data_IF_343673080379
#
_entry.id   IF_343673080379
#
_cell.length_a   1.000
_cell.length_b   1.000
_cell.length_c   1.000
_cell.angle_alpha   90.00
_cell.angle_beta   90.00
_cell.angle_gamma   90.00
#
_symmetry.space_group_name_H-M   'P 1'
#
loop_
_entity.id
_entity.type
_entity.pdbx_description
1 polymer ?
#
# COMPACT_ATOMS: atom_id res chain seq x y z
N UNK A 1 -16.62 3.48 14.83
CA UNK A 1 -16.34 4.34 14.93
C UNK A 1 -17.05 5.27 14.29
N UNK A 2 -18.02 5.98 13.55
CA UNK A 2 -18.89 6.81 12.83
C UNK A 2 -18.06 7.71 12.15
N UNK A 3 -17.29 7.37 11.20
CA UNK A 3 -16.49 8.30 10.18
C UNK A 3 -17.80 8.72 9.33
N UNK A 4 -17.84 9.72 9.16
CA UNK A 4 -19.12 10.39 8.03
C UNK A 4 -18.23 10.20 7.07
N UNK A 5 -18.77 9.70 6.02
CA UNK A 5 -17.94 9.51 4.84
C UNK A 5 -18.54 10.38 3.76
N UNK A 6 -17.70 10.89 2.90
CA UNK A 6 -18.10 12.15 1.98
C UNK A 6 -19.14 11.50 0.77
N UNK A 7 -20.29 12.40 1.16
CA UNK A 7 -20.75 12.43 -0.19
C UNK A 7 -21.08 13.30 -1.21
N UNK A 8 -19.78 14.17 -1.50
CA UNK A 8 -19.27 14.68 -2.47
C UNK A 8 -17.96 14.60 -3.23
N UNK A 9 -17.51 14.90 -4.03
CA UNK A 9 -16.05 15.30 -3.96
C UNK A 9 -14.96 16.06 -3.97
N UNK A 10 -16.03 17.82 -3.42
CA UNK A 10 -15.85 18.78 -2.66
C UNK A 10 -15.79 18.45 -0.97
N UNK A 11 -16.16 17.51 -0.50
CA UNK A 11 -16.11 16.96 1.10
C UNK A 11 -14.63 16.75 1.60
N UNK A 12 -14.62 17.03 2.35
CA UNK A 12 -13.60 16.25 3.65
C UNK A 12 -14.17 15.00 4.14
N UNK A 13 -13.35 14.32 4.93
CA UNK A 13 -13.65 13.35 5.52
C UNK A 13 -13.35 13.84 6.87
N UNK A 14 -14.93 13.89 7.73
CA UNK A 14 -14.79 14.31 9.06
C UNK A 14 -14.43 12.64 10.18
N UNK A 15 -13.49 12.53 9.91
CA UNK A 15 -12.68 11.73 10.23
C UNK A 15 -11.54 12.43 11.81
N UNK A 16 -11.78 11.72 12.82
CA UNK A 16 -11.07 12.50 14.15
C UNK A 16 -9.81 11.51 14.48
N UNK A 17 -8.44 12.19 14.10
CA UNK A 17 -7.40 11.67 14.38
C UNK A 17 -6.85 12.12 15.60
N UNK A 18 -6.55 11.07 16.35
CA UNK A 18 -5.86 11.39 17.48
C UNK A 18 -4.95 12.64 17.94
N UNK A 19 -4.82 13.81 18.55
CA UNK A 19 -3.89 14.71 19.05
C UNK A 19 -2.65 14.17 19.66
N UNK A 20 -1.66 14.63 19.71
CA UNK A 20 -0.67 14.13 20.51
C UNK A 20 0.31 12.76 20.28
N UNK A 21 -0.12 12.28 18.88
CA UNK A 21 0.99 11.34 18.77
C UNK A 21 2.21 11.47 18.22
N UNK A 22 3.09 10.53 18.86
CA UNK A 22 4.67 10.24 18.46
C UNK A 22 4.90 10.39 16.74
N UNK A 23 3.94 9.57 15.96
CA UNK A 23 3.89 9.90 14.99
C UNK A 23 2.68 10.09 14.28
N UNK A 24 3.37 10.51 12.63
CA UNK A 24 1.73 10.83 12.27
C UNK A 24 0.86 9.39 11.73
N UNK A 25 1.76 8.62 11.16
CA UNK A 25 1.33 7.18 10.53
C UNK A 25 2.62 5.94 11.46
N UNK A 26 1.94 4.82 11.81
CA UNK A 26 1.92 3.61 11.90
C UNK A 26 2.00 2.58 10.81
N UNK A 27 3.40 2.20 10.07
CA UNK A 27 3.02 0.97 9.27
C UNK A 27 3.11 -0.32 9.54
N UNK A 28 2.53 -1.34 10.09
CA UNK A 28 2.38 -2.75 10.27
C UNK A 28 2.00 -3.46 9.23
N UNK A 29 3.22 -4.48 8.77
CA UNK A 29 2.87 -5.47 7.17
C UNK A 29 4.51 -5.67 6.71
N UNK A 30 4.35 -6.45 5.63
CA UNK A 30 5.52 -6.65 4.85
C UNK A 30 6.79 -5.77 4.09
N UNK A 31 7.84 -6.04 4.66
CA UNK A 31 9.07 -5.52 3.82
C UNK A 31 9.68 -6.43 2.91
N UNK A 32 10.03 -6.48 1.43
CA UNK A 32 10.85 -7.45 1.28
C UNK A 32 11.96 -7.32 0.22
N UNK A 33 12.84 -7.54 -0.44
CA UNK A 33 13.41 -7.40 -1.14
C UNK A 33 13.27 -7.93 -2.89
N UNK A 34 13.36 -6.93 -3.06
CA UNK A 34 12.74 -6.98 -4.85
C UNK A 34 14.09 -7.34 -6.28
N UNK A 35 13.84 -8.38 -6.76
CA UNK A 35 14.87 -8.42 -7.63
C UNK A 35 14.24 -8.81 -8.89
N UNK A 36 14.26 -7.30 -9.64
CA UNK A 36 14.25 -6.87 -10.40
C UNK A 36 14.70 -6.97 -12.19
N UNK A 37 13.79 -7.62 -12.79
CA UNK A 37 14.37 -8.52 -13.86
C UNK A 37 13.80 -7.87 -15.40
N UNK A 38 14.14 -6.56 -16.00
CA UNK A 38 13.70 -6.32 -16.96
C UNK A 38 14.12 -7.16 -17.74
N UNK A 39 12.95 -7.60 -18.71
CA UNK A 39 13.27 -8.22 -20.19
C UNK A 39 12.64 -7.65 -21.41
N UNK A 40 13.48 -7.89 -22.52
CA UNK A 40 12.28 -7.60 -23.47
C UNK A 40 11.09 -7.68 -23.74
N UNK A 41 11.13 -9.19 -23.44
CA UNK A 41 9.17 -9.50 -23.55
C UNK A 41 9.10 -10.42 -22.77
N UNK A 42 8.04 -11.33 -21.82
CA UNK A 42 7.83 -11.92 -21.20
C UNK A 42 7.81 -13.50 -22.16
N UNK A 43 8.94 -14.20 -21.35
CA UNK A 43 9.59 -15.15 -22.02
C UNK A 43 8.44 -16.57 -22.35
N UNK A 44 7.95 -17.25 -22.94
CA UNK A 44 7.37 -18.68 -23.50
C UNK A 44 7.99 -19.16 -22.50
N UNK A 45 7.30 -20.39 -21.96
CA UNK A 45 7.23 -21.45 -20.91
C UNK A 45 8.17 -22.66 -21.69
N UNK A 46 9.49 -22.78 -21.08
CA UNK A 46 10.51 -23.60 -21.63
C UNK A 46 11.40 -22.49 -22.32
N UNK A 47 10.99 -21.38 -22.14
CA UNK A 47 12.04 -20.57 -23.41
C UNK A 47 13.25 -19.92 -22.17
N UNK A 48 14.49 -19.17 -23.21
CA UNK A 48 15.70 -18.83 -22.45
C UNK A 48 16.04 -17.14 -22.99
N UNK A 49 15.53 -15.97 -22.47
CA UNK A 49 15.89 -14.84 -22.23
C UNK A 49 17.09 -14.18 -22.00
N UNK A 50 17.34 -13.38 -22.64
CA UNK A 50 18.41 -12.06 -22.17
C UNK A 50 17.82 -11.46 -20.97
N UNK A 51 17.90 -10.85 -20.13
CA UNK A 51 17.47 -9.59 -19.42
C UNK A 51 18.56 -8.81 -19.98
N UNK A 52 17.54 -7.18 -20.28
CA UNK A 52 17.98 -6.12 -20.08
C UNK A 52 18.72 -5.25 -19.08
N UNK A 53 18.12 -5.48 -18.57
CA UNK A 53 18.90 -5.16 -16.84
C UNK A 53 18.49 -5.87 -15.38
N UNK A 54 18.70 -5.77 -14.11
CA UNK A 54 18.69 -6.96 -13.01
C UNK A 54 19.09 -6.01 -12.10
N UNK A 55 18.58 -5.52 -11.15
CA UNK A 55 18.35 -4.87 -10.11
C UNK A 55 17.91 -5.34 -8.68
N UNK A 56 18.36 -5.52 -7.46
CA UNK A 56 18.34 -5.67 -6.13
C UNK A 56 17.79 -4.36 -5.59
N UNK A 57 16.63 -4.42 -4.91
CA UNK A 57 15.85 -2.41 -4.49
C UNK A 57 14.72 -3.27 -3.15
N UNK A 58 14.41 -2.45 -2.38
CA UNK A 58 13.64 -2.58 -1.75
C UNK A 58 12.31 -2.19 -1.46
N UNK A 59 11.51 -3.38 -1.47
CA UNK A 59 10.57 -3.82 -1.39
C UNK A 59 9.00 -3.62 -0.72
N UNK A 60 7.88 -4.46 -0.49
CA UNK A 60 7.14 -4.60 0.33
C UNK A 60 5.84 -3.45 0.45
N UNK A 61 5.06 -3.82 0.75
CA UNK A 61 3.62 -3.30 -0.07
C UNK A 61 3.63 -2.05 1.35
N UNK A 62 3.83 -2.43 3.01
CA UNK A 62 3.65 -1.34 3.95
C UNK A 62 4.73 -0.49 3.84
N UNK A 63 6.21 -1.33 3.91
CA UNK A 63 7.50 -0.26 3.70
C UNK A 63 7.35 0.56 2.56
N UNK A 64 6.98 0.59 1.67
CA UNK A 64 6.96 1.29 0.32
C UNK A 64 5.71 2.32 0.52
N UNK A 65 4.87 2.13 1.02
CA UNK A 65 4.03 2.98 1.51
C UNK A 65 4.35 4.11 2.70
N UNK A 66 5.39 3.68 3.75
CA UNK A 66 6.18 4.28 4.87
C UNK A 66 6.33 5.31 4.59
N UNK A 67 7.49 4.86 3.45
CA UNK A 67 8.87 5.43 2.93
C UNK A 67 8.14 6.24 2.01
N UNK A 68 7.46 6.01 1.25
CA UNK A 68 6.30 7.51 1.06
C UNK A 68 6.19 8.61 1.74
N UNK A 69 5.61 7.69 2.49
CA UNK A 69 5.09 9.32 3.52
C UNK A 69 6.28 9.77 4.51
N UNK A 70 7.23 9.10 4.36
CA UNK A 70 8.36 9.75 5.39
C UNK A 70 9.21 10.82 4.23
N UNK A 71 9.36 10.48 2.97
CA UNK A 71 9.30 11.32 2.03
C UNK A 71 8.36 13.02 1.58
N UNK A 72 7.48 12.40 2.11
CA UNK A 72 6.29 13.36 2.37
C UNK A 72 6.48 14.40 2.92
N UNK A 73 7.61 14.70 3.99
CA UNK A 73 7.72 14.85 5.44
C UNK A 73 6.89 14.56 7.02
N UNK A 74 6.06 13.65 6.90
CA UNK A 74 6.00 13.25 7.76
C UNK A 74 6.53 12.08 8.67
N UNK A 75 6.35 12.42 10.25
CA UNK A 75 6.90 11.41 11.07
C UNK A 75 6.20 10.07 11.33
N UNK A 76 7.04 8.80 10.77
CA UNK A 76 6.97 7.60 10.24
C UNK A 76 7.05 6.51 11.04
N UNK A 77 6.95 5.68 11.52
CA UNK A 77 7.06 4.13 12.40
C UNK A 77 6.99 3.09 11.29
N UNK A 78 7.86 1.90 11.23
CA UNK A 78 7.82 1.30 10.20
C UNK A 78 7.64 0.19 11.43
N UNK A 79 6.68 -0.83 11.81
CA UNK A 79 6.62 -2.59 12.53
C UNK A 79 6.74 -3.31 11.27
N UNK A 80 7.31 -4.39 11.45
CA UNK A 80 7.00 -5.60 10.57
C UNK A 80 9.10 -6.33 11.29
N UNK A 81 8.70 -7.38 10.52
CA UNK A 81 9.49 -8.80 10.77
C UNK A 81 10.40 -8.89 9.79
N UNK A 82 11.90 -9.33 9.65
CA UNK A 82 12.62 -10.11 9.27
C UNK A 82 13.51 -10.80 9.25
N UNK A 83 14.25 -11.80 8.58
CA UNK A 83 15.38 -12.86 8.54
C UNK A 83 16.26 -11.98 8.94
N UNK A 84 17.06 -12.73 9.92
CA UNK A 84 18.67 -12.71 10.29
C UNK A 84 19.96 -12.57 8.98
N UNK A 85 19.19 -13.27 7.81
CA UNK A 85 20.16 -12.73 6.43
C UNK A 85 20.50 -11.51 5.55
N UNK A 86 21.28 -11.77 5.05
CA UNK A 86 21.95 -10.67 4.29
C UNK A 86 20.65 -9.60 3.34
N UNK A 87 19.64 -10.65 3.53
CA UNK A 87 18.15 -9.79 2.71
C UNK A 87 17.39 -8.98 4.08
N UNK A 88 17.42 -9.17 4.77
CA UNK A 88 16.57 -8.73 6.33
C UNK A 88 18.23 -7.61 6.31
N UNK A 89 19.63 -7.68 6.52
CA UNK A 89 20.39 -6.91 6.58
C UNK A 89 19.82 -5.27 5.87
N UNK A 90 19.83 -6.31 4.36
CA UNK A 90 19.42 -5.10 2.76
C UNK A 90 18.37 -4.62 3.43
N UNK A 91 16.76 -4.96 4.12
CA UNK A 91 15.80 -4.51 3.78
C UNK A 91 15.91 -3.58 5.51
N UNK A 92 16.47 -3.88 6.73
CA UNK A 92 16.47 -2.72 7.55
C UNK A 92 17.54 -1.65 6.90
N UNK A 93 18.52 -1.88 6.92
CA UNK A 93 19.51 -0.80 5.80
C UNK A 93 18.76 0.06 4.45
N UNK A 94 17.97 -0.39 3.74
CA UNK A 94 17.03 0.18 2.94
C UNK A 94 16.10 1.36 3.57
N UNK A 95 16.05 1.65 4.63
CA UNK A 95 15.62 2.86 5.87
C UNK A 95 16.24 3.90 6.11
N UNK A 96 17.81 3.65 6.08
CA UNK A 96 18.39 4.29 6.62
C UNK A 96 18.79 5.98 5.84
N UNK A 97 18.22 5.97 4.37
CA UNK A 97 18.21 7.00 3.93
C UNK A 97 17.04 7.75 3.90
N UNK A 98 16.17 7.59 4.87
CA UNK A 98 14.51 8.32 4.84
C UNK A 98 14.15 7.88 6.32
N UNK A 99 13.58 8.88 6.64
CA UNK A 99 13.17 9.43 8.46
C UNK A 99 11.99 8.44 9.07
N UNK A 100 12.46 7.34 8.98
CA UNK A 100 11.85 6.20 9.47
C UNK A 100 11.99 5.84 10.50
N UNK A 101 11.15 5.68 11.74
CA UNK A 101 11.42 5.03 12.60
C UNK A 101 11.39 3.86 12.81
N UNK A 102 12.56 2.78 13.00
CA UNK A 102 12.39 1.39 12.52
C UNK A 102 12.49 0.56 13.89
N UNK A 103 12.43 1.12 15.18
CA UNK A 103 12.36 0.66 16.62
C UNK A 103 11.75 -0.76 16.44
N UNK A 104 10.95 -0.91 15.77
CA UNK A 104 9.95 -2.06 16.48
C UNK A 104 9.98 -3.45 15.14
N UNK A 105 11.18 -3.12 13.78
CA UNK A 105 11.47 -3.76 13.51
C UNK A 105 11.96 -5.35 14.24
N UNK A 106 11.49 -6.54 13.98
CA UNK A 106 11.77 -7.59 14.67
C UNK A 106 12.72 -8.64 14.12
N UNK A 107 14.26 -9.02 14.30
CA UNK A 107 14.84 -10.18 13.75
C UNK A 107 14.73 -11.21 13.91
N UNK A 108 14.04 -12.26 12.58
CA UNK A 108 13.98 -13.59 13.36
C UNK A 108 15.48 -14.00 12.90
N UNK A 109 15.92 -14.79 13.71
CA UNK A 109 17.49 -15.23 13.58
C UNK A 109 17.08 -16.96 12.83
N UNK A 110 17.87 -17.33 11.46
CA UNK A 110 17.51 -18.36 11.20
C UNK A 110 16.52 -18.74 9.92
N UNK A 111 15.34 -17.44 10.09
CA UNK A 111 14.86 -17.64 8.97
C UNK A 111 15.34 -16.45 7.62
N UNK A 112 14.61 -17.00 6.44
CA UNK A 112 14.94 -16.20 5.06
C UNK A 112 13.98 -15.33 5.13
N UNK A 113 14.61 -13.72 4.79
CA UNK A 113 13.55 -12.88 4.63
C UNK A 113 12.55 -12.59 3.80
N UNK A 114 11.97 -12.05 3.39
CA UNK A 114 11.03 -12.30 2.34
C UNK A 114 11.72 -11.42 1.06
N UNK A 115 11.29 -12.08 0.18
CA UNK A 115 11.84 -11.49 -1.36
C UNK A 115 10.88 -12.24 -2.17
N UNK A 116 11.32 -11.40 -3.74
CA UNK A 116 10.28 -11.26 -4.91
C UNK A 116 11.50 -11.03 -6.24
N UNK A 117 11.18 -12.26 -7.16
CA UNK A 117 11.86 -12.00 -8.14
C UNK A 117 10.72 -11.83 -9.36
N UNK A 118 10.78 -10.04 -9.67
CA UNK A 118 9.61 -9.78 -10.36
C UNK A 118 10.51 -9.21 -11.86
N UNK A 119 9.76 -10.12 -12.73
CA UNK A 119 10.09 -10.42 -14.39
C UNK A 119 8.69 -8.97 -14.83
N UNK A 120 10.04 -7.85 -15.52
CA UNK A 120 8.90 -6.74 -16.35
C UNK A 120 9.26 -6.53 -17.16
N UNK A 121 8.22 -6.59 -18.52
CA UNK A 121 8.18 -6.53 -19.83
C UNK A 121 8.21 -5.36 -20.14
N UNK A 122 9.35 -4.81 -20.75
CA UNK A 122 10.11 -3.56 -21.81
C UNK A 122 8.49 -3.19 -22.10
N UNK A 123 7.86 -3.62 -23.02
CA UNK A 123 6.82 -3.11 -24.04
C UNK A 123 5.69 -2.30 -23.31
N UNK A 124 5.42 -2.62 -21.97
CA UNK A 124 4.05 -2.20 -21.56
C UNK A 124 4.48 -1.92 -19.81
N UNK A 125 5.60 -2.49 -19.77
CA UNK A 125 6.00 -2.40 -17.86
C UNK A 125 5.07 -3.27 -17.05
N UNK A 126 4.18 -4.06 -17.57
CA UNK A 126 3.65 -5.15 -16.85
C UNK A 126 4.03 -6.23 -16.48
N UNK A 127 4.37 -6.79 -15.30
CA UNK A 127 4.93 -7.53 -14.65
C UNK A 127 4.51 -8.64 -13.63
N UNK A 128 5.21 -9.97 -13.70
CA UNK A 128 4.79 -11.28 -12.99
C UNK A 128 6.00 -11.05 -12.04
N UNK A 129 5.07 -11.68 -10.56
CA UNK A 129 5.79 -11.48 -9.38
C UNK A 129 5.72 -13.28 -8.90
N UNK A 130 6.81 -13.73 -8.44
CA UNK A 130 7.05 -14.65 -7.79
C UNK A 130 8.01 -14.27 -6.36
N UNK A 131 6.69 -14.61 -5.59
CA UNK A 131 7.22 -14.31 -3.98
C UNK A 131 7.68 -15.25 -2.98
N UNK A 132 8.86 -15.21 -2.27
CA UNK A 132 9.27 -16.14 -1.29
C UNK A 132 9.15 -15.73 -0.05
N UNK A 133 8.37 -16.46 0.50
CA UNK A 133 8.38 -16.25 2.35
C UNK A 133 7.90 -17.36 3.23
N UNK A 134 9.51 -17.13 4.15
CA UNK A 134 9.32 -17.70 5.61
C UNK A 134 8.20 -17.97 6.28
N UNK A 135 7.54 -18.64 6.83
CA UNK A 135 6.22 -18.82 8.04
C UNK A 135 6.39 -18.60 8.85
N UNK A 136 7.97 -18.67 9.48
CA UNK A 136 8.53 -17.96 10.80
C UNK A 136 8.75 -16.63 10.70
N UNK A 137 8.59 -15.89 9.29
CA UNK A 137 8.64 -14.42 9.31
C UNK A 137 7.11 -13.48 9.74
N UNK A 138 5.95 -14.75 9.99
CA UNK A 138 4.04 -14.08 10.32
C UNK A 138 4.87 -13.51 11.88
N UNK A 139 4.03 -12.53 12.15
CA UNK A 139 4.03 -11.52 13.03
C UNK A 139 2.81 -11.92 14.09
N UNK A 140 3.70 -12.89 15.46
CA UNK A 140 2.70 -13.07 15.89
C UNK A 140 1.60 -12.44 17.07
N UNK A 141 0.52 -12.50 17.40
CA UNK A 141 -0.13 -11.52 18.03
C UNK A 141 1.08 -10.96 19.76
N UNK A 142 1.62 -12.13 20.08
CA UNK A 142 2.15 -12.35 21.32
C UNK A 142 3.87 -11.14 21.69
N UNK A 143 3.97 -11.04 20.04
CA UNK A 143 5.18 -10.22 19.64
C UNK A 143 4.64 -8.61 19.21
N UNK A 144 3.20 -8.61 19.29
CA UNK A 144 2.67 -6.91 18.97
C UNK A 144 2.95 -6.14 20.15
N UNK A 145 3.54 -5.35 20.25
CA UNK A 145 3.13 -4.09 21.36
C UNK A 145 2.43 -3.05 20.96
N UNK A 146 1.32 -3.19 21.33
CA UNK A 146 0.45 -2.02 21.73
C UNK A 146 0.63 -0.50 21.52
N UNK A 147 1.33 -0.41 22.10
CA UNK A 147 1.56 0.91 22.92
C UNK A 147 2.68 1.47 21.40
N UNK A 148 3.53 0.45 20.87
CA UNK A 148 4.26 0.79 19.13
C UNK A 148 3.18 1.31 18.45
N UNK A 149 2.36 -0.25 18.11
CA UNK A 149 0.91 0.02 16.90
C UNK A 149 0.14 1.37 17.00
N UNK A 150 -0.39 1.41 18.46
CA UNK A 150 -0.85 2.76 18.47
C UNK A 150 -0.09 4.10 18.56
N UNK A 151 1.25 4.07 18.22
CA UNK A 151 1.76 5.47 18.35
C UNK A 151 1.45 6.30 17.64
N UNK A 152 0.87 6.15 16.67
CA UNK A 152 0.26 7.21 15.27
C UNK A 152 -0.85 7.87 15.31
N UNK A 153 -1.03 8.46 14.39
CA UNK A 153 -2.83 9.13 14.36
C UNK A 153 -3.37 8.30 13.38
N UNK A 154 -3.06 7.64 12.31
CA UNK A 154 -3.60 6.23 11.80
C UNK A 154 -2.86 5.19 11.70
N UNK A 155 -3.16 4.08 11.60
CA UNK A 155 -2.91 2.78 11.45
C UNK A 155 -2.58 2.50 9.88
N UNK A 156 -1.47 1.88 9.31
CA UNK A 156 -1.69 1.13 7.75
C UNK A 156 -1.59 -0.03 7.76
N UNK A 157 -1.70 -0.93 7.07
CA UNK A 157 -2.08 -2.27 7.04
C UNK A 157 -1.89 -3.19 5.53
N UNK A 158 -0.98 -4.37 5.43
CA UNK A 158 -1.25 -5.25 4.26
C UNK A 158 -2.33 -6.59 4.71
N UNK A 159 -2.16 -7.27 5.88
CA UNK A 159 -2.98 -7.77 6.49
C UNK A 159 -2.77 -9.52 6.14
N UNK A 160 -1.35 -9.61 6.05
CA UNK A 160 -0.62 -11.00 5.88
C UNK A 160 0.08 -11.46 7.01
N UNK A 161 0.27 -10.54 8.25
CA UNK A 161 0.46 -11.63 9.37
C UNK A 161 -0.66 -11.44 10.24
N UNK A 162 -0.23 -12.74 11.19
CA UNK A 162 -1.49 -13.26 12.04
C UNK A 162 -2.40 -12.26 12.81
N UNK A 163 -0.73 -11.48 13.70
CA UNK A 163 -1.25 -9.79 14.07
C UNK A 163 -2.05 -9.08 13.77
N UNK A 164 -2.39 -9.00 12.00
CA UNK A 164 -2.97 -7.72 11.68
C UNK A 164 -4.41 -7.06 12.17
N UNK A 165 -5.21 -8.23 12.33
CA UNK A 165 -6.81 -8.48 13.14
C UNK A 165 -6.45 -7.60 14.81
N UNK A 166 -5.19 -7.94 15.34
CA UNK A 166 -5.12 -7.90 16.78
C UNK A 166 -4.69 -5.96 16.91
N UNK A 167 -3.53 -5.78 15.59
CA UNK A 167 -3.12 -4.49 15.23
C UNK A 167 -4.14 -3.59 15.24
N UNK A 168 -5.58 -4.12 13.97
CA UNK A 168 -6.84 -3.77 13.95
C UNK A 168 -7.35 -3.32 15.44
N UNK A 169 -7.57 -4.18 16.11
CA UNK A 169 -8.45 -4.14 16.93
C UNK A 169 -7.82 -3.24 18.30
N UNK A 170 -6.94 -2.86 18.31
CA UNK A 170 -6.01 -2.39 19.39
C UNK A 170 -6.11 -0.99 18.87
N UNK A 171 -6.07 -0.23 17.58
CA UNK A 171 -6.71 0.57 16.97
C UNK A 171 -7.59 1.13 17.12
N UNK A 172 -8.53 -0.03 16.95
CA UNK A 172 -10.48 0.70 17.20
C UNK A 172 -10.59 1.21 18.21
N UNK A 173 -10.13 0.66 19.57
CA UNK A 173 -10.01 0.70 21.22
C UNK A 173 -9.52 1.96 21.21
N UNK A 174 -8.32 2.16 21.00
CA UNK A 174 -7.88 3.71 20.90
C UNK A 174 -8.32 5.01 20.15
N UNK A 175 -9.49 4.32 19.53
CA UNK A 175 -10.12 5.79 18.55
C UNK A 175 -8.79 5.99 17.18
N UNK A 176 -7.87 5.14 16.59
CA UNK A 176 -6.92 5.55 15.49
C UNK A 176 -7.71 4.55 14.71
N UNK A 177 -7.94 5.58 13.36
CA UNK A 177 -8.18 5.13 12.13
C UNK A 177 -7.43 3.85 11.09
N UNK A 178 -7.91 3.19 10.86
CA UNK A 178 -7.30 1.71 9.99
C UNK A 178 -7.19 2.03 8.82
N UNK A 179 -6.73 1.97 8.21
CA UNK A 179 -6.16 1.98 6.37
C UNK A 179 -5.42 0.99 5.89
N UNK A 180 -6.11 -0.36 5.07
CA UNK A 180 -5.11 -1.47 4.59
C UNK A 180 -5.37 -1.58 2.95
N UNK A 181 -4.16 -2.70 2.91
CA UNK A 181 -3.61 -2.30 1.43
C UNK A 181 -4.08 -4.13 1.45
N UNK A 182 -5.11 -4.56 0.47
CA UNK A 182 -5.73 -5.89 0.32
C UNK A 182 -5.20 -6.01 -1.19
N UNK A 183 -4.57 -6.66 -1.78
CA UNK A 183 -4.22 -7.28 -2.61
C UNK A 183 -4.86 -9.40 -3.02
N UNK A 184 -4.39 -9.31 -1.81
CA UNK A 184 -4.73 -10.98 -2.04
C UNK A 184 -5.63 -11.46 -0.92
N UNK A 185 -6.58 -12.08 -1.01
CA UNK A 185 -7.46 -12.96 -0.10
C UNK A 185 -6.88 -13.42 1.19
N UNK A 186 -6.64 -13.09 2.19
CA UNK A 186 -6.14 -14.01 3.64
C UNK A 186 -6.42 -14.42 4.42
N UNK A 187 -6.10 -15.24 5.66
CA UNK A 187 -6.92 -15.51 6.35
C UNK A 187 -7.49 -15.07 7.20
N UNK A 188 -9.01 -14.81 7.60
CA UNK A 188 -9.83 -14.41 8.35
C UNK A 188 -9.92 -12.65 8.02
N UNK A 189 -10.10 -12.71 6.73
CA UNK A 189 -9.67 -11.35 5.78
C UNK A 189 -11.73 -10.51 6.14
N UNK A 190 -12.59 -11.44 6.41
CA UNK A 190 -13.94 -10.97 6.78
C UNK A 190 -13.75 -10.19 8.31
N UNK A 191 -13.41 -10.70 9.14
CA UNK A 191 -12.96 -10.23 10.52
C UNK A 191 -12.01 -8.88 10.71
N UNK A 192 -11.07 -9.27 9.56
CA UNK A 192 -10.21 -8.28 9.38
C UNK A 192 -10.81 -6.81 9.18
N UNK A 193 -11.73 -7.10 8.20
CA UNK A 193 -12.49 -6.08 7.01
C UNK A 193 -13.53 -5.17 8.16
N UNK A 194 -13.99 -6.26 9.24
CA UNK A 194 -14.58 -5.14 10.00
C UNK A 194 -13.93 -4.65 10.98
N UNK A 195 -12.57 -4.20 11.20
CA UNK A 195 -11.92 -3.53 12.22
C UNK A 195 -11.49 -2.36 11.23
N UNK A 196 -11.61 -1.81 9.77
CA UNK A 196 -11.00 -1.54 9.38
C UNK A 196 -12.05 -0.07 8.40
N UNK A 197 -11.72 1.42 8.52
CA UNK A 197 -12.19 2.23 8.37
C UNK A 197 -11.94 2.87 7.03
N UNK A 198 -10.77 2.41 6.17
CA UNK A 198 -10.67 2.90 4.86
C UNK A 198 -9.77 1.49 4.49
N UNK A 199 -10.47 0.71 3.33
CA UNK A 199 -10.33 -0.36 2.81
C UNK A 199 -9.81 -0.30 1.24
N UNK A 200 -8.84 0.09 0.63
CA UNK A 200 -8.37 -0.20 -0.39
C UNK A 200 -7.70 -1.31 -0.90
N UNK A 201 -7.92 -1.80 -2.03
CA UNK A 201 -8.63 -3.14 -2.49
C UNK A 201 -8.03 -2.76 -4.74
N UNK A 202 -7.13 -3.66 -4.46
CA UNK A 202 -7.21 -4.02 -6.34
C UNK A 202 -8.46 -4.90 -6.95
N UNK A 203 -8.48 -4.81 -8.09
CA UNK A 203 -9.39 -5.03 -9.02
C UNK A 203 -9.23 -6.64 -8.71
N UNK A 204 -8.40 -7.51 -8.38
CA UNK A 204 -7.98 -8.74 -8.53
C UNK A 204 -8.67 -9.08 -7.26
N UNK A 205 -8.29 -8.26 -6.31
CA UNK A 205 -8.96 -8.80 -5.06
C UNK A 205 -10.13 -8.57 -4.74
N UNK A 206 -10.59 -7.61 -5.27
CA UNK A 206 -12.87 -7.47 -5.27
C UNK A 206 -13.05 -8.78 -5.61
N UNK A 207 -12.95 -9.42 -7.26
CA UNK A 207 -13.37 -10.36 -7.62
C UNK A 207 -12.79 -11.97 -7.07
N UNK A 208 -11.56 -11.78 -6.19
CA UNK A 208 -11.47 -13.21 -5.46
C UNK A 208 -12.19 -13.34 -4.19
N UNK A 209 -12.40 -12.05 -3.79
CA UNK A 209 -13.21 -12.11 -2.52
C UNK A 209 -14.48 -12.54 -2.61
N UNK A 210 -15.39 -11.40 -3.95
CA UNK A 210 -16.69 -11.73 -4.04
C UNK A 210 -16.84 -13.14 -4.35
N UNK A 211 -15.86 -13.68 -5.48
CA UNK A 211 -16.86 -14.50 -6.50
C UNK A 211 -16.85 -14.19 -7.83
N UNK A 212 -17.04 -12.40 -8.17
CA UNK A 212 -17.57 -11.91 -9.01
C UNK A 212 -16.30 -11.45 -10.08
N UNK A 213 -16.91 -11.48 -11.20
CA UNK A 213 -15.30 -11.68 -12.57
C UNK A 213 -15.33 -10.23 -13.02
N UNK A 214 -16.61 -9.53 -12.78
CA UNK A 214 -17.15 -8.28 -13.27
C UNK A 214 -16.58 -6.92 -12.44
N UNK A 215 -15.55 -5.85 -12.60
CA UNK A 215 -15.27 -5.39 -11.49
C UNK A 215 -16.12 -4.08 -11.33
N UNK A 216 -17.23 -3.97 -11.73
CA UNK A 216 -18.38 -3.03 -11.50
C UNK A 216 -19.32 -4.23 -10.41
N UNK A 217 -19.48 -4.75 -10.66
CA UNK A 217 -20.60 -5.75 -9.72
C UNK A 217 -19.56 -6.43 -8.33
N UNK A 218 -18.46 -6.77 -8.73
CA UNK A 218 -17.62 -7.37 -7.33
C UNK A 218 -17.62 -5.96 -6.59
N UNK A 219 -17.26 -4.91 -6.75
CA UNK A 219 -16.81 -3.58 -6.18
C UNK A 219 -18.42 -3.26 -5.49
N UNK A 220 -19.68 -3.67 -6.02
CA UNK A 220 -21.06 -3.56 -5.49
C UNK A 220 -21.38 -4.44 -4.40
N UNK A 221 -20.70 -5.72 -4.70
CA UNK A 221 -20.65 -6.26 -3.99
C UNK A 221 -19.96 -6.36 -2.83
N UNK A 222 -18.62 -6.38 -2.93
CA UNK A 222 -17.77 -5.66 -1.68
C UNK A 222 -18.27 -4.04 -0.87
N UNK A 223 -19.08 -3.24 -1.43
CA UNK A 223 -19.72 -2.45 -0.90
C UNK A 223 -20.59 -2.69 0.28
N UNK A 224 -21.21 -4.13 0.20
CA UNK A 224 -22.35 -4.37 0.81
C UNK A 224 -21.88 -5.42 2.19
N UNK A 225 -20.68 -5.97 2.06
CA UNK A 225 -19.96 -6.24 3.15
C UNK A 225 -19.10 -5.19 4.18
N UNK A 226 -18.89 -4.18 3.63
CA UNK A 226 -18.18 -2.91 4.10
C UNK A 226 -18.74 -1.73 4.11
N UNK A 227 -18.77 -1.15 5.49
CA UNK A 227 -19.84 0.35 5.81
C UNK A 227 -18.33 1.17 5.77
N UNK A 228 -17.63 1.08 6.03
CA UNK A 228 -16.01 2.15 5.86
C UNK A 228 -15.83 2.93 4.54
N UNK A 229 -14.99 3.64 4.54
CA UNK A 229 -14.81 4.05 3.41
C UNK A 229 -14.16 2.86 1.94
N UNK A 230 -14.16 2.61 1.19
CA UNK A 230 -13.98 1.72 -0.05
C UNK A 230 -13.21 2.26 -1.30
N UNK A 231 -12.30 1.95 -1.63
CA UNK A 231 -11.44 2.13 -2.81
C UNK A 231 -10.97 1.24 -3.63
N UNK A 232 -11.15 0.68 -4.90
CA UNK A 232 -10.78 -0.03 -5.54
C UNK A 232 -9.82 0.58 -6.89
N UNK A 233 -8.60 0.15 -7.04
CA UNK A 233 -7.44 0.37 -7.90
C UNK A 233 -8.25 -0.35 -9.45
N UNK A 234 -7.76 0.51 -10.29
CA UNK A 234 -7.73 -0.42 -11.66
C UNK A 234 -6.60 0.00 -12.47
N UNK A 235 -5.58 -0.08 -11.94
CA UNK A 235 -4.29 -0.21 -12.58
C UNK A 235 -4.51 1.32 -13.67
N UNK A 236 -3.86 1.72 -15.10
CA UNK A 236 -3.63 1.82 -15.87
C UNK A 236 -4.94 2.97 -15.79
N UNK A 237 -6.04 2.93 -15.65
CA UNK A 237 -7.62 3.27 -15.59
C UNK A 237 -8.02 4.22 -14.39
N UNK A 238 -7.07 4.23 -13.65
CA UNK A 238 -6.98 4.62 -12.31
C UNK A 238 -7.68 4.22 -10.92
N UNK A 239 -8.80 4.75 -10.21
CA UNK A 239 -9.15 4.08 -9.26
C UNK A 239 -11.00 4.50 -9.14
N UNK A 240 -11.76 3.67 -8.37
CA UNK A 240 -12.91 3.80 -8.28
C UNK A 240 -13.38 3.98 -6.25
N UNK A 241 -13.79 4.81 -5.99
CA UNK A 241 -14.16 5.30 -4.68
C UNK A 241 -15.67 5.22 -4.78
N UNK A 242 -16.02 4.33 -3.81
CA UNK A 242 -17.74 4.69 -3.34
C UNK A 242 -18.27 6.20 -2.68
N UNK A 243 -18.73 6.76 -3.19
CA UNK A 243 -19.22 8.42 -2.76
C UNK A 243 -20.87 8.14 -2.24
N UNK A 244 -21.15 8.75 -1.29
CA UNK A 244 -22.28 8.58 -1.26
C UNK A 244 -23.00 7.43 -1.67
N UNK A 245 -24.07 7.39 -2.49
CA UNK A 245 -24.78 6.10 -2.89
C UNK A 245 -24.39 5.21 -4.29
N UNK A 246 -23.15 6.16 -4.71
CA UNK A 246 -22.75 5.98 -5.95
C UNK A 246 -21.04 5.02 -6.33
N UNK A 247 -20.94 4.49 -6.66
CA UNK A 247 -19.46 4.67 -7.81
C UNK A 247 -18.80 5.87 -8.38
N UNK A 248 -17.72 6.42 -7.85
CA UNK A 248 -17.18 7.49 -8.68
C UNK A 248 -15.49 6.87 -9.27
N UNK A 249 -15.30 7.16 -10.53
CA UNK A 249 -14.30 6.90 -11.09
C UNK A 249 -13.38 7.72 -11.05
N UNK A 250 -11.92 7.99 -10.69
CA UNK A 250 -11.00 9.06 -11.00
C UNK A 250 -9.48 8.39 -11.84
N UNK A 251 -9.66 8.78 -13.29
CA UNK A 251 -8.99 8.75 -14.01
C UNK A 251 -7.60 8.43 -13.29
N UNK A 252 -6.30 7.71 -14.07
CA UNK A 252 -4.61 7.38 -13.75
C UNK A 252 -4.75 8.14 -14.60
N UNK A 253 -3.30 8.27 -14.49
CA UNK A 253 -2.25 9.46 -15.43
C UNK A 253 -2.06 8.53 -16.54
N UNK A 254 -1.92 9.43 -17.65
CA UNK A 254 -1.10 8.89 -19.28
C UNK A 254 0.06 9.14 -19.12
N UNK A 255 0.69 7.76 -18.41
CA UNK A 255 2.02 7.77 -18.62
C UNK A 255 2.31 6.40 -19.73
N UNK A 256 3.84 6.78 -20.02
CA UNK A 256 4.45 5.46 -20.54
C UNK A 256 5.18 4.62 -19.26
N UNK A 257 4.51 3.54 -18.64
CA UNK A 257 4.51 2.52 -17.40
C UNK A 257 6.47 2.36 -18.36
N UNK A 258 6.88 2.44 -17.23
CA UNK A 258 8.65 1.17 -17.53
C UNK A 258 8.65 0.60 -16.45
N UNK A 259 7.62 0.43 -15.15
CA UNK A 259 7.43 -0.61 -14.20
C UNK A 259 6.30 -0.28 -13.38
N UNK A 260 5.47 -1.39 -13.17
CA UNK A 260 4.46 -0.66 -12.31
C UNK A 260 4.40 -1.37 -10.47
N UNK A 261 5.77 -1.64 -10.18
CA UNK A 261 5.52 -2.18 -9.07
C UNK A 261 5.98 -0.91 -8.18
N UNK A 262 5.10 -1.68 -7.03
CA UNK A 262 4.85 -0.57 -6.12
C UNK A 262 3.85 0.35 -6.11
N UNK A 263 2.86 0.81 -7.58
CA UNK A 263 2.29 1.51 -7.59
C UNK A 263 1.19 1.62 -6.22
N UNK A 264 0.68 0.53 -6.49
CA UNK A 264 -0.51 0.18 -5.07
C UNK A 264 -0.23 1.06 -3.75
N UNK A 265 1.19 0.40 -3.86
CA UNK A 265 1.81 0.76 -2.26
C UNK A 265 1.90 2.58 -2.03
N UNK A 266 2.24 2.94 -3.15
CA UNK A 266 2.40 4.70 -3.54
C UNK A 266 1.22 5.27 -3.42
N UNK A 267 -0.17 4.42 -4.46
CA UNK A 267 -1.51 4.87 -3.79
C UNK A 267 -2.10 5.21 -2.42
N UNK A 268 -1.81 3.73 -1.62
CA UNK A 268 -1.76 3.89 -0.50
C UNK A 268 -1.26 4.75 0.34
N UNK A 269 0.03 4.99 0.08
CA UNK A 269 0.45 6.17 1.21
C UNK A 269 0.34 7.65 0.55
N UNK A 270 -0.57 7.56 -0.62
CA UNK A 270 -1.02 9.26 -0.82
C UNK A 270 -1.73 9.53 -0.80
N UNK A 271 -2.98 8.71 -0.85
CA UNK A 271 -3.85 8.22 -0.22
C UNK A 271 -4.09 8.62 1.49
N UNK A 272 -3.26 8.43 2.02
CA UNK A 272 -3.34 8.75 3.45
C UNK A 272 -2.57 9.76 3.91
N UNK A 273 -1.71 10.78 3.22
CA UNK A 273 -1.15 11.99 3.10
C UNK A 273 -2.05 13.04 3.08
N UNK A 274 -3.03 12.48 1.51
CA UNK A 274 -4.13 13.45 1.44
C UNK A 274 -5.32 13.28 2.65
N UNK A 275 -5.67 12.41 3.53
CA UNK A 275 -6.21 12.32 5.02
C UNK A 275 -5.81 12.80 5.94
N UNK A 276 -4.43 12.83 6.00
CA UNK A 276 -3.81 13.77 7.23
C UNK A 276 -3.75 14.86 7.05
N UNK A 277 -3.71 15.64 5.69
CA UNK A 277 -3.49 16.50 5.32
C UNK A 277 -5.10 17.52 5.08
N UNK A 278 -5.90 16.67 5.59
CA UNK A 278 -7.56 16.88 5.61
C UNK A 278 -7.57 17.45 4.13
N UNK A 279 -7.84 16.76 2.94
CA UNK A 279 -7.35 17.69 1.64
C UNK A 279 -9.22 16.92 1.60
N UNK A 280 -10.02 17.59 0.35
CA UNK A 280 -11.36 17.33 -0.68
C UNK A 280 -11.20 16.12 -1.04
N UNK A 281 -11.94 15.02 -0.91
CA UNK A 281 -11.84 13.72 -1.36
C UNK A 281 -11.46 13.94 -3.33
N UNK A 282 -12.02 14.64 -3.92
CA UNK A 282 -11.26 14.52 -5.00
C UNK A 282 -9.76 14.71 -5.32
N UNK A 283 -9.15 15.60 -4.33
CA UNK A 283 -7.79 16.02 -4.16
C UNK A 283 -6.94 15.09 -3.61
N UNK A 284 -7.74 14.49 -3.07
CA UNK A 284 -6.82 12.74 -2.43
C UNK A 284 -6.80 12.16 -3.62
N UNK A 285 -7.98 11.93 -3.81
CA UNK A 285 -7.88 10.70 -5.26
C UNK A 285 -7.12 11.08 -6.71
N UNK A 286 -7.39 12.25 -6.61
CA UNK A 286 -5.95 12.85 -8.00
C UNK A 286 -4.92 12.42 -7.73
N UNK A 287 -4.27 13.53 -6.44
CA UNK A 287 -3.30 12.48 -5.14
C UNK A 287 -2.65 11.58 -5.97
N UNK A 288 -3.58 10.42 -5.37
CA UNK A 288 -2.96 9.43 -5.36
C UNK A 288 -3.38 8.81 -6.85
N UNK A 289 -3.51 9.27 -7.79
CA UNK A 289 -3.40 8.78 -9.03
C UNK A 289 -2.27 8.90 -9.83
N UNK A 290 -2.08 10.50 -9.49
CA UNK A 290 -1.30 11.36 -9.73
C UNK A 290 0.51 10.83 -9.09
N UNK A 291 0.31 10.25 -8.08
CA UNK A 291 1.42 9.68 -7.42
C UNK A 291 1.92 8.61 -7.64
N UNK A 292 1.25 7.41 -8.02
CA UNK A 292 0.95 6.19 -8.26
C UNK A 292 1.74 6.12 -9.62
N UNK A 293 1.02 6.45 -10.74
CA UNK A 293 1.36 7.03 -12.18
C UNK A 293 2.90 7.50 -12.26
N UNK A 294 2.94 8.48 -11.44
CA UNK A 294 4.12 9.06 -11.77
C UNK A 294 5.29 8.02 -11.40
N UNK A 295 5.22 7.17 -10.30
CA UNK A 295 6.20 6.23 -9.60
C UNK A 295 6.30 4.79 -11.03
N UNK A 296 5.63 4.70 -11.69
CA UNK A 296 5.42 4.02 -12.85
C UNK A 296 6.81 4.39 -14.01
N UNK A 297 6.74 5.28 -13.98
CA UNK A 297 7.87 5.84 -15.01
C UNK A 297 9.73 5.57 -14.27
N UNK A 298 9.60 4.83 -13.66
CA UNK A 298 10.75 4.61 -13.15
C UNK A 298 10.95 3.02 -12.67
N UNK A 299 11.93 2.36 -12.53
CA UNK A 299 12.11 0.80 -12.11
C UNK A 299 12.26 0.86 -10.74
N UNK A 300 11.42 -0.33 -10.08
CA UNK A 300 11.28 -0.29 -8.32
C UNK A 300 10.42 0.50 -7.88
N UNK A 301 9.81 -0.25 -6.58
CA UNK A 301 8.95 0.24 -5.84
C UNK A 301 9.14 1.68 -5.36
N UNK A 302 10.32 1.79 -4.16
CA UNK A 302 10.80 2.83 -3.89
C UNK A 302 11.68 4.27 -4.16
N UNK A 303 12.05 3.44 -5.48
CA UNK A 303 12.75 4.15 -6.73
C UNK A 303 11.79 5.45 -7.25
N UNK A 304 10.60 5.28 -7.44
CA UNK A 304 10.13 5.62 -8.30
C UNK A 304 8.79 7.14 -7.70
N UNK A 305 9.28 7.11 -6.00
CA UNK A 305 8.72 8.27 -5.37
C UNK A 305 9.25 9.00 -5.94
N UNK A 306 8.27 10.19 -5.80
CA UNK A 306 8.89 11.93 -6.50
C UNK A 306 8.59 12.31 -5.37
N UNK A 307 9.07 14.14 -5.37
CA UNK A 307 9.01 14.82 -4.91
C UNK A 307 7.16 15.42 -4.59
N UNK A 308 7.00 15.90 -3.35
CA UNK A 308 5.72 16.50 -3.57
C UNK A 308 5.44 17.33 -4.32
N UNK A 309 6.25 18.39 -4.37
CA UNK A 309 5.96 18.87 -5.68
C UNK A 309 5.79 19.14 -7.07
N UNK A 310 6.58 17.91 -7.27
CA UNK A 310 6.42 17.43 -8.43
C UNK A 310 4.67 16.61 -8.86
N UNK A 311 4.64 15.97 -7.97
CA UNK A 311 3.09 15.57 -7.66
C UNK A 311 2.35 16.65 -7.89
N UNK A 312 2.04 17.70 -6.97
CA UNK A 312 1.41 18.57 -6.57
C UNK A 312 0.71 18.84 -8.65
N UNK A 313 2.47 19.60 -9.01
CA UNK A 313 2.29 20.27 -10.29
C UNK A 313 1.20 19.39 -11.19
N UNK A 314 1.18 18.10 -11.20
CA UNK A 314 0.08 17.30 -12.01
C UNK A 314 -1.04 17.06 -11.51
N UNK A 315 -1.35 17.21 -10.17
CA UNK A 315 -2.82 17.74 -9.13
C UNK A 315 -3.09 18.93 -9.96
N UNK A 316 -2.94 19.99 -10.05
CA UNK A 316 -3.18 21.27 -10.41
C UNK A 316 -3.40 21.30 -11.70
N UNK A 317 -2.37 20.77 -12.51
CA UNK A 317 -3.17 20.99 -13.91
C UNK A 317 -4.29 19.90 -14.19
N UNK A 318 -4.66 18.98 -13.69
CA UNK A 318 -6.00 18.28 -13.93
C UNK A 318 -7.10 18.75 -13.17
N UNK A 319 -6.59 19.79 -12.08
CA UNK A 319 -7.94 20.61 -11.19
C UNK A 319 -8.04 21.66 -12.10
N UNK A 320 -7.71 22.27 -13.24
CA UNK A 320 -8.06 23.60 -14.16
C UNK A 320 -8.42 23.16 -15.11
#
# INVERSE_FOLDING_TARGET
MHTKLPRSLSDTFNVRFPENKPFDIVGFGLNSVDHLCLVPEYPREGGKIEMLQYERLPGGQVATAITFLARMGLKTKYIGKVGGDDLGQFSVKSFGCDPVDISSVLIEEGARSQMSVITIDRRNGERTVFCLRDGRLDFKESELDEGSVCAGRILHLDGYDSASLAAAVYCQKEGIPVCIDLDTVVHNCNKLIENIDFLIVSSSFSSEFTGIADPEASFRALRQCFDGFLVMTLGAEGAKAWVGDQSVTFPGLKIKAVDTTGAGDIFHGAFIYGLLSNWPLGRIMNFANAAAGLSCMYLGARTGIRPLSEILQYVDKVGA
#
